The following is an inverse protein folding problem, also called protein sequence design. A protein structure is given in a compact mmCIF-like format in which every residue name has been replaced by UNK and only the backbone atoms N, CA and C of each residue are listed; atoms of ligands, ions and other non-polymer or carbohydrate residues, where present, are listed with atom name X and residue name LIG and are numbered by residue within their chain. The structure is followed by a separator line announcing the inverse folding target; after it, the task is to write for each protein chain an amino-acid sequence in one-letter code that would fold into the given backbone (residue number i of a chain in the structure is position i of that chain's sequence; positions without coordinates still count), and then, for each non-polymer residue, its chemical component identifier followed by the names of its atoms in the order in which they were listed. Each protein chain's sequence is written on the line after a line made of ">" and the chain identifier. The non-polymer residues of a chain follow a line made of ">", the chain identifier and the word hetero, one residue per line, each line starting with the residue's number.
data_IF_127281355732
#
_entry.id   IF_127281355732
#
_cell.length_a   1.000
_cell.length_b   1.000
_cell.length_c   1.000
_cell.angle_alpha   90.00
_cell.angle_beta   90.00
_cell.angle_gamma   90.00
#
_symmetry.space_group_name_H-M   'P 1'
#
loop_
_entity.id
_entity.type
_entity.pdbx_description
1 polymer ?
#
# COMPACT_ATOMS: atom_id res chain seq x y z
N UNK A 1 -61.78 19.75 -21.00
CA UNK A 1 -61.17 18.72 -21.68
C UNK A 1 -59.42 19.47 -21.86
N UNK A 2 -59.42 20.85 -22.26
CA UNK A 2 -58.11 21.48 -22.24
C UNK A 2 -57.20 21.53 -21.09
N UNK A 3 -57.73 22.02 -20.04
CA UNK A 3 -56.82 22.12 -18.78
C UNK A 3 -56.39 20.50 -18.07
N UNK A 4 -57.26 19.40 -18.34
CA UNK A 4 -56.73 18.24 -17.74
C UNK A 4 -55.69 17.75 -18.54
N UNK A 5 -55.90 17.95 -19.77
CA UNK A 5 -54.59 17.63 -20.51
C UNK A 5 -53.35 18.48 -20.45
N UNK A 6 -53.45 19.63 -19.90
CA UNK A 6 -52.33 20.88 -19.85
C UNK A 6 -51.42 20.28 -18.52
N UNK A 7 -52.29 20.16 -17.36
CA UNK A 7 -52.34 19.39 -15.74
C UNK A 7 -51.36 18.32 -16.06
N UNK A 8 -52.09 17.21 -17.31
CA UNK A 8 -51.23 15.90 -17.21
C UNK A 8 -49.68 16.03 -17.99
N UNK A 9 -49.84 17.30 -19.22
CA UNK A 9 -48.49 17.77 -19.58
C UNK A 9 -47.68 18.02 -18.68
N UNK A 10 -47.92 19.12 -17.69
CA UNK A 10 -46.88 19.62 -16.72
C UNK A 10 -46.64 18.52 -15.55
N UNK A 11 -47.01 17.70 -14.91
CA UNK A 11 -47.07 16.69 -14.56
C UNK A 11 -45.95 15.23 -15.25
N UNK A 12 -46.22 15.07 -16.50
CA UNK A 12 -45.33 14.21 -17.29
C UNK A 12 -44.11 15.11 -17.46
N UNK A 13 -44.41 16.58 -17.63
CA UNK A 13 -42.37 17.14 -17.58
C UNK A 13 -42.04 17.10 -16.71
N UNK A 14 -42.72 17.40 -14.97
CA UNK A 14 -42.32 17.63 -13.90
C UNK A 14 -41.26 15.79 -13.67
N UNK A 15 -42.48 15.09 -14.11
CA UNK A 15 -41.64 13.71 -13.66
C UNK A 15 -40.35 13.03 -14.33
N UNK A 16 -40.39 13.41 -15.95
CA UNK A 16 -38.97 13.46 -16.80
C UNK A 16 -37.58 14.33 -15.94
N UNK A 17 -38.53 15.36 -15.54
CA UNK A 17 -37.22 16.27 -14.74
C UNK A 17 -36.51 15.95 -13.72
N UNK A 18 -37.62 15.35 -12.92
CA UNK A 18 -37.01 14.66 -11.44
C UNK A 18 -36.52 12.89 -12.03
N UNK A 19 -36.47 12.40 -13.37
CA UNK A 19 -36.08 11.25 -13.74
C UNK A 19 -34.64 11.62 -13.85
N UNK A 20 -34.84 12.43 -15.16
CA UNK A 20 -33.31 12.90 -15.40
C UNK A 20 -32.48 13.40 -14.65
N UNK A 21 -32.72 14.16 -13.52
CA UNK A 21 -31.74 14.30 -12.15
C UNK A 21 -30.99 12.88 -11.50
N UNK A 22 -32.29 12.37 -11.27
CA UNK A 22 -31.86 11.14 -10.15
C UNK A 22 -30.94 9.85 -11.33
N UNK A 23 -31.20 10.29 -12.60
CA UNK A 23 -30.36 9.60 -13.67
C UNK A 23 -28.66 9.64 -13.52
N UNK A 24 -28.71 11.35 -13.94
CA UNK A 24 -27.53 12.12 -13.53
C UNK A 24 -26.88 11.90 -12.13
N UNK A 25 -27.48 11.79 -11.17
CA UNK A 25 -26.88 11.82 -10.16
C UNK A 25 -26.15 10.12 -10.39
N UNK A 26 -27.58 9.16 -10.37
CA UNK A 26 -27.14 7.71 -10.39
C UNK A 26 -25.74 7.55 -11.49
N UNK A 27 -25.61 8.15 -12.79
CA UNK A 27 -24.23 8.42 -13.54
C UNK A 27 -23.31 9.12 -12.68
N UNK A 28 -23.41 10.14 -12.25
CA UNK A 28 -22.15 10.66 -11.53
C UNK A 28 -21.80 9.61 -10.19
N UNK A 29 -22.50 8.82 -9.34
CA UNK A 29 -22.40 8.33 -8.53
C UNK A 29 -21.50 7.11 -9.01
N UNK A 30 -22.20 6.39 -10.24
CA UNK A 30 -21.46 4.95 -10.71
C UNK A 30 -20.15 5.63 -11.15
N UNK A 31 -20.26 6.76 -11.64
CA UNK A 31 -19.06 7.20 -12.31
C UNK A 31 -18.20 7.50 -10.85
N UNK A 32 -18.37 8.48 -9.87
CA UNK A 32 -17.42 8.27 -8.89
C UNK A 32 -17.32 7.17 -7.89
N UNK A 33 -18.06 5.98 -7.81
CA UNK A 33 -17.80 4.60 -7.46
C UNK A 33 -16.83 3.99 -8.15
N UNK A 34 -17.16 4.11 -9.50
CA UNK A 34 -15.83 3.44 -10.63
C UNK A 34 -14.62 3.75 -10.42
N UNK A 35 -14.62 5.04 -10.15
CA UNK A 35 -13.12 5.81 -9.73
C UNK A 35 -12.30 5.46 -8.52
N UNK A 36 -13.09 5.55 -7.56
CA UNK A 36 -12.82 4.99 -6.27
C UNK A 36 -12.32 3.50 -6.11
N UNK A 37 -12.98 2.51 -6.53
CA UNK A 37 -12.99 1.47 -7.56
C UNK A 37 -11.70 1.47 -8.00
N UNK A 38 -10.90 2.08 -8.51
CA UNK A 38 -9.53 1.96 -10.21
C UNK A 38 -8.41 2.64 -8.96
N UNK A 39 -8.73 3.73 -8.42
CA UNK A 39 -7.60 3.88 -7.41
C UNK A 39 -7.44 2.72 -6.23
N UNK A 40 -8.51 2.34 -5.65
CA UNK A 40 -8.29 1.52 -4.39
C UNK A 40 -7.86 -0.04 -5.15
N UNK A 41 -8.10 -0.73 -6.32
CA UNK A 41 -7.46 -1.88 -7.04
C UNK A 41 -5.71 -1.39 -7.46
N UNK A 42 -5.73 0.20 -8.07
CA UNK A 42 -4.44 0.73 -8.17
C UNK A 42 -3.28 0.72 -6.97
N UNK A 43 -4.23 1.28 -5.76
CA UNK A 43 -3.31 1.15 -4.99
C UNK A 43 -2.76 -0.26 -4.15
N UNK A 44 -4.29 -1.35 -4.40
CA UNK A 44 -3.90 -2.48 -3.74
C UNK A 44 -2.89 -3.43 -4.86
N UNK A 45 -2.72 -3.19 -5.86
CA UNK A 45 -1.77 -3.58 -6.50
C UNK A 45 -0.42 -3.06 -6.36
N UNK A 46 -0.31 -1.69 -6.13
CA UNK A 46 0.88 -0.76 -5.70
C UNK A 46 1.59 -1.76 -4.78
N UNK A 47 0.53 -1.98 -3.52
CA UNK A 47 1.19 -2.46 -2.11
C UNK A 47 1.37 -3.75 -2.63
N UNK A 48 0.26 -4.60 -3.14
CA UNK A 48 1.27 -6.28 -3.25
C UNK A 48 2.57 -6.14 -4.03
N UNK A 49 2.65 -5.23 -5.37
CA UNK A 49 4.26 -4.87 -5.71
C UNK A 49 4.88 -4.70 -5.16
N UNK A 50 5.00 -3.94 -3.81
CA UNK A 50 6.02 -3.46 -2.87
C UNK A 50 6.14 -5.09 -1.77
N UNK A 51 4.83 -5.58 -1.83
CA UNK A 51 5.41 -7.09 -0.95
C UNK A 51 5.75 -7.65 -1.57
N UNK A 52 5.68 -8.24 -2.60
CA UNK A 52 6.52 -8.72 -3.92
C UNK A 52 8.25 -8.22 -3.82
N UNK A 53 8.31 -7.27 -3.74
CA UNK A 53 9.49 -6.74 -3.77
C UNK A 53 10.43 -7.19 -2.37
N UNK A 54 9.79 -6.44 -1.56
CA UNK A 54 10.10 -6.96 -0.31
C UNK A 54 10.57 -7.93 -0.16
N UNK A 55 9.75 -9.05 -0.54
CA UNK A 55 10.01 -10.65 -0.33
C UNK A 55 11.02 -10.80 -1.30
N UNK A 56 10.85 -10.66 -2.64
CA UNK A 56 12.75 -11.10 -3.34
C UNK A 56 13.50 -10.66 -2.96
N UNK A 57 13.96 -9.37 -2.74
CA UNK A 57 14.74 -8.93 -2.14
C UNK A 57 15.55 -9.13 -0.46
N UNK A 58 14.59 -9.39 0.58
CA UNK A 58 14.49 -10.29 1.65
C UNK A 58 15.23 -12.11 1.16
N UNK A 59 14.98 -12.48 0.25
CA UNK A 59 15.19 -13.78 -0.22
C UNK A 59 16.66 -14.01 -0.79
N UNK A 60 16.78 -12.67 -1.69
CA UNK A 60 18.25 -12.57 -2.13
C UNK A 60 19.40 -12.14 -0.66
N UNK A 61 18.90 -10.80 -0.13
CA UNK A 61 19.82 -11.28 0.89
C UNK A 61 19.99 -12.16 2.12
N UNK A 62 19.36 -13.39 2.08
CA UNK A 62 19.19 -13.90 3.09
C UNK A 62 20.10 -15.41 1.71
N UNK A 63 20.12 -15.41 1.21
CA UNK A 63 20.85 -16.29 -0.32
C UNK A 63 22.29 -15.80 -0.21
N UNK A 64 22.64 -14.30 -0.25
CA UNK A 64 23.85 -13.80 -0.58
C UNK A 64 24.66 -14.24 1.30
N UNK A 65 23.46 -14.33 1.97
CA UNK A 65 24.12 -14.50 3.79
C UNK A 65 24.51 -15.60 3.90
N UNK A 66 24.17 -16.93 3.39
CA UNK A 66 24.45 -17.97 3.51
C UNK A 66 25.48 -18.28 3.06
N UNK A 67 25.81 -17.48 1.71
CA UNK A 67 27.15 -17.76 0.86
C UNK A 67 28.24 -16.69 1.74
N UNK A 68 28.10 -16.37 2.46
CA UNK A 68 28.84 -15.64 3.46
C UNK A 68 29.35 -14.10 2.62
N UNK A 69 28.91 -14.31 1.80
CA UNK A 69 28.94 -12.53 1.14
C UNK A 69 28.41 -11.68 1.66
N UNK A 70 28.57 -11.45 2.89
CA UNK A 70 27.58 -10.17 3.90
C UNK A 70 27.79 -8.77 3.91
N UNK A 71 28.52 -8.16 2.73
CA UNK A 71 28.37 -7.02 1.89
C UNK A 71 27.37 -7.02 1.00
N UNK A 72 26.97 -7.72 0.10
CA UNK A 72 25.95 -7.94 -0.92
C UNK A 72 24.53 -8.23 0.26
N UNK A 73 24.23 -9.37 0.82
CA UNK A 73 23.79 -9.16 2.23
C UNK A 73 23.02 -7.84 2.80
N UNK A 74 24.00 -7.39 3.13
CA UNK A 74 23.89 -5.73 3.85
C UNK A 74 23.28 -5.36 2.71
N UNK A 75 23.47 -4.98 1.49
CA UNK A 75 22.97 -3.94 0.15
C UNK A 75 21.46 -4.70 0.32
N UNK A 76 20.90 -5.91 0.14
CA UNK A 76 19.66 -6.17 0.02
C UNK A 76 18.84 -6.00 0.99
N UNK A 77 19.59 -6.06 2.72
CA UNK A 77 18.53 -5.58 3.82
C UNK A 77 18.45 -4.26 3.96
N UNK A 78 19.27 -3.35 2.82
CA UNK A 78 19.14 -2.00 3.19
C UNK A 78 18.30 -1.52 2.06
N UNK A 79 17.98 -2.12 1.17
CA UNK A 79 17.11 -2.33 0.17
C UNK A 79 15.64 -2.79 0.50
N UNK A 80 15.41 -3.46 1.64
CA UNK A 80 14.44 -3.83 2.23
C UNK A 80 14.44 -3.09 3.08
N UNK A 81 14.89 -2.03 4.12
CA UNK A 81 14.71 -1.58 5.12
C UNK A 81 13.91 0.07 4.32
N UNK A 82 14.22 0.43 2.77
CA UNK A 82 13.61 1.40 2.34
C UNK A 82 12.05 1.10 1.89
N UNK A 83 11.62 -0.16 1.42
CA UNK A 83 10.81 -0.59 1.27
C UNK A 83 9.51 -0.62 2.46
N UNK A 84 10.08 -1.35 3.24
CA UNK A 84 9.51 -1.51 4.60
C UNK A 84 10.58 -0.76 6.31
N UNK A 85 10.25 0.46 6.37
CA UNK A 85 11.35 1.72 7.29
C UNK A 85 10.75 1.01 8.11
N UNK A 86 9.38 0.32 9.07
CA UNK A 86 9.01 0.00 10.20
C UNK A 86 9.25 -1.48 10.44
N UNK A 87 9.77 -2.51 9.80
CA UNK A 87 9.82 -3.55 9.71
C UNK A 87 11.31 -3.96 10.50
N UNK A 88 11.16 -4.49 11.95
CA UNK A 88 12.18 -4.84 13.12
C UNK A 88 13.22 -5.84 11.96
N UNK A 89 12.68 -7.00 11.64
CA UNK A 89 12.79 -8.01 11.34
C UNK A 89 14.43 -7.57 9.74
N UNK A 90 14.17 -6.63 9.22
CA UNK A 90 15.04 -5.83 8.40
C UNK A 90 16.07 -4.91 8.74
N UNK A 91 16.52 -4.90 9.80
CA UNK A 91 17.09 -4.61 10.82
C UNK A 91 18.04 -5.30 11.32
N UNK A 92 17.37 -6.46 11.99
CA UNK A 92 18.26 -7.15 12.39
C UNK A 92 18.58 -8.77 11.71
N UNK A 93 18.28 -8.40 10.68
CA UNK A 93 18.98 -8.94 9.63
C UNK A 93 20.37 -8.45 8.92
N UNK A 94 20.28 -7.07 8.91
CA UNK A 94 21.06 -6.21 8.23
C UNK A 94 22.46 -5.77 9.70
N UNK A 95 22.04 -5.98 10.82
CA UNK A 95 22.74 -6.62 11.73
C UNK A 95 23.35 -7.40 12.02
N UNK A 96 22.46 -8.58 11.62
CA UNK A 96 23.31 -9.89 11.38
C UNK A 96 24.44 -10.05 10.28
N UNK A 97 24.38 -9.52 9.39
CA UNK A 97 25.19 -9.70 7.91
C UNK A 97 26.31 -8.68 8.59
N UNK A 98 25.99 -7.35 9.08
CA UNK A 98 26.97 -6.17 9.17
C UNK A 98 28.01 -7.11 10.45
N UNK A 99 27.54 -7.82 11.23
CA UNK A 99 28.21 -8.24 12.71
C UNK A 99 29.05 -9.79 12.06
N UNK A 100 28.60 -10.21 11.27
CA UNK A 100 29.36 -11.33 10.42
C UNK A 100 30.76 -11.19 9.54
N UNK A 101 30.02 -10.03 9.00
CA UNK A 101 31.65 -8.90 8.46
C UNK A 101 32.56 -7.98 8.90
N UNK A 102 32.46 -8.50 10.70
CA UNK A 102 33.43 -7.87 11.61
C UNK A 102 32.68 -6.36 11.33
N UNK A 103 31.59 -5.47 11.13
CA UNK A 103 31.04 -4.21 11.56
C UNK A 103 30.14 -4.01 13.15
N UNK A 104 30.84 -4.58 13.79
CA UNK A 104 30.36 -4.63 15.11
C UNK A 104 30.14 -3.60 15.84
N UNK A 105 30.16 -2.33 15.52
CA UNK A 105 29.66 -1.32 16.23
C UNK A 105 28.42 -1.00 15.07
N UNK A 106 28.23 -0.85 13.96
CA UNK A 106 27.59 -1.07 12.94
C UNK A 106 26.08 -1.70 13.05
N UNK A 107 26.81 -2.85 13.42
CA UNK A 107 25.81 -3.86 13.56
C UNK A 107 24.56 -3.58 15.18
N UNK A 108 25.42 -3.38 16.12
CA UNK A 108 24.77 -3.00 17.22
C UNK A 108 23.92 -1.89 17.39
N UNK A 109 23.86 -1.15 16.15
CA UNK A 109 23.48 0.04 16.00
C UNK A 109 21.86 -0.36 15.12
N UNK A 110 22.07 -1.20 14.38
CA UNK A 110 20.49 -1.91 13.35
C UNK A 110 19.89 -2.45 14.34
N UNK A 111 20.99 -3.50 15.25
CA UNK A 111 20.07 -4.32 16.14
C UNK A 111 19.44 -3.45 17.37
N UNK A 112 19.46 -2.42 17.86
CA UNK A 112 18.93 -1.35 18.66
C UNK A 112 17.77 -0.86 18.18
N UNK A 113 18.15 -0.36 16.72
CA UNK A 113 16.81 -0.06 15.92
C UNK A 113 15.97 -0.99 15.49
N UNK A 114 16.09 -2.23 15.22
CA UNK A 114 15.34 -3.49 15.24
C UNK A 114 14.26 -3.34 16.76
N UNK A 115 15.17 -3.17 17.23
CA UNK A 115 14.48 -3.15 18.93
C UNK A 115 13.01 -2.36 19.43
N UNK A 116 13.50 -1.13 18.92
CA UNK A 116 13.20 0.32 19.10
C UNK A 116 11.38 0.05 18.58
N UNK A 117 11.77 -0.11 16.52
CA UNK A 117 10.84 -0.77 15.95
C UNK A 117 9.71 -2.06 16.06
N UNK A 118 10.21 -3.06 16.96
CA UNK A 118 9.30 -3.78 17.64
C UNK A 118 8.62 -3.25 18.82
N UNK A 119 8.79 -2.92 19.43
CA UNK A 119 8.23 -1.78 20.81
C UNK A 119 7.42 -0.62 20.01
N UNK A 120 7.40 -0.19 19.23
CA UNK A 120 6.46 0.64 18.38
C UNK A 120 5.38 -0.29 17.65
N UNK A 121 5.77 -1.26 17.12
CA UNK A 121 4.59 -1.89 16.34
C UNK A 121 3.72 -2.57 17.39
N UNK A 122 4.27 -2.65 18.48
CA UNK A 122 3.50 -2.87 19.86
C UNK A 122 2.71 -2.14 20.38
N UNK A 123 3.04 -1.08 20.26
CA UNK A 123 2.01 0.72 20.64
C UNK A 123 0.83 0.84 20.35
N UNK A 124 0.47 0.22 19.10
CA UNK A 124 -0.60 0.55 18.12
C UNK A 124 -1.75 -0.61 18.10
#
# INVERSE_FOLDING_TARGET
>A
ESEARAAAAAATAALHKKLGKRRMVAEDGEAQQQRAREIAEEQAMSVAQAGEKYLELGAEGVKWASQHDYHRAARFFREVIALEPDDPLSYFNLGSALSASGHKVEAAERYLEARERCEAGSEL
#
